data_IF_010767349268
#
_entry.id   IF_010767349268
#
_cell.length_a   1.000
_cell.length_b   1.000
_cell.length_c   1.000
_cell.angle_alpha   90.00
_cell.angle_beta   90.00
_cell.angle_gamma   90.00
#
_symmetry.space_group_name_H-M   'P 1'
#
loop_
_entity.id
_entity.type
_entity.pdbx_description
1 polymer ?
#
# COMPACT_ATOMS: atom_id res chain seq x y z
N UNK A 1 13.82 2.69 -16.81
CA UNK A 1 12.63 1.92 -16.08
C UNK A 1 12.97 1.02 -15.58
N UNK A 2 12.99 1.76 -14.13
CA UNK A 2 14.04 0.64 -12.90
C UNK A 2 12.54 0.60 -12.01
N UNK A 3 12.09 -1.13 -12.22
CA UNK A 3 11.33 -1.23 -11.16
C UNK A 3 12.16 -1.57 -9.70
N UNK A 4 11.24 -1.16 -8.66
CA UNK A 4 11.76 -1.28 -7.44
C UNK A 4 11.95 -2.40 -7.16
N UNK A 5 13.70 -2.72 -7.29
CA UNK A 5 14.04 -3.68 -6.86
C UNK A 5 13.86 -3.73 -4.80
N UNK A 6 12.99 -4.60 -4.45
CA UNK A 6 12.45 -4.91 -3.57
C UNK A 6 14.38 -5.86 -2.86
N UNK A 7 14.93 -4.89 -2.22
CA UNK A 7 16.41 -4.85 -2.02
C UNK A 7 15.98 -6.25 -1.19
N UNK A 8 16.87 -7.42 -1.04
CA UNK A 8 17.06 -8.31 -0.14
C UNK A 8 16.19 -8.56 0.53
N UNK A 9 15.22 -9.49 0.45
CA UNK A 9 14.47 -10.20 1.35
C UNK A 9 14.23 -10.14 2.63
N UNK A 10 13.44 -9.02 3.02
CA UNK A 10 13.50 -8.91 4.64
C UNK A 10 11.83 -9.16 5.15
N UNK A 11 12.27 -11.16 4.84
CA UNK A 11 11.35 -12.04 5.62
C UNK A 11 11.61 -12.19 6.44
N UNK A 12 12.06 -11.76 7.33
CA UNK A 12 12.37 -12.41 9.12
C UNK A 12 12.27 -11.34 9.62
N UNK A 13 11.79 -10.04 9.66
CA UNK A 13 11.66 -8.95 9.93
C UNK A 13 10.39 -9.26 10.44
N UNK A 14 9.94 -9.47 11.66
CA UNK A 14 8.56 -9.34 12.20
C UNK A 14 8.57 -7.78 12.68
N UNK A 15 7.24 -7.54 13.03
CA UNK A 15 6.96 -6.05 12.57
C UNK A 15 5.45 -6.22 13.78
N UNK A 16 4.85 -5.44 14.78
CA UNK A 16 3.94 -5.36 15.45
C UNK A 16 2.83 -4.45 15.06
N UNK A 17 1.63 -4.96 15.38
CA UNK A 17 0.01 -4.27 14.68
C UNK A 17 0.16 -2.43 14.56
N UNK A 18 1.29 -2.03 15.21
CA UNK A 18 1.07 -0.29 15.49
C UNK A 18 2.05 -0.16 14.55
N UNK A 19 2.59 -0.58 13.36
CA UNK A 19 3.17 -0.31 12.03
C UNK A 19 2.10 -0.28 11.13
N UNK A 20 1.03 -0.37 11.24
CA UNK A 20 0.42 -0.30 10.47
C UNK A 20 -0.99 0.50 10.98
N UNK A 21 -1.96 0.97 9.69
CA UNK A 21 -3.02 2.31 10.15
C UNK A 21 -4.34 1.03 10.35
N UNK A 22 -5.10 1.67 10.79
CA UNK A 22 -6.10 1.17 11.20
C UNK A 22 -7.20 0.96 9.64
N UNK A 23 -6.77 0.02 9.65
CA UNK A 23 -7.83 -0.56 8.10
C UNK A 23 -6.80 -1.30 7.29
N UNK A 24 -5.66 -1.10 7.79
CA UNK A 24 -4.58 -1.71 6.88
C UNK A 24 -4.76 -3.14 7.42
N UNK A 25 -5.25 -3.80 8.25
CA UNK A 25 -5.12 -5.36 9.35
C UNK A 25 -6.65 -5.12 8.93
N UNK A 26 -6.83 -6.68 8.71
CA UNK A 26 -8.32 -7.46 8.92
C UNK A 26 -8.47 -7.83 10.05
N UNK A 27 -9.47 -7.88 10.80
CA UNK A 27 -9.91 -8.46 11.87
C UNK A 27 -11.16 -9.69 11.95
N UNK A 28 -11.51 -8.99 10.52
CA UNK A 28 -13.09 -10.29 10.46
C UNK A 28 -12.78 -10.52 9.40
N UNK A 29 -13.61 -11.81 8.61
CA UNK A 29 -14.00 -12.29 7.57
C UNK A 29 -15.52 -12.02 7.33
N UNK A 30 -15.32 -12.03 5.90
CA UNK A 30 -17.28 -12.12 5.60
C UNK A 30 -17.40 -13.31 4.32
N UNK A 31 -18.28 -13.82 4.83
CA UNK A 31 -18.68 -15.15 4.12
C UNK A 31 -20.23 -14.70 3.19
N UNK A 32 -20.07 -14.57 1.89
CA UNK A 32 -21.38 -14.50 1.18
C UNK A 32 -22.26 -15.93 0.89
N UNK A 33 -23.13 -16.18 1.47
CA UNK A 33 -24.29 -17.40 0.99
C UNK A 33 -25.15 -17.62 0.37
N UNK A 34 -25.10 -17.95 -0.74
CA UNK A 34 -25.58 -17.63 -1.86
C UNK A 34 -27.00 -18.15 -1.50
N UNK A 35 -27.52 -19.08 -0.91
CA UNK A 35 -28.75 -19.98 -0.59
C UNK A 35 -29.36 -19.81 0.30
N UNK A 36 -29.33 -18.50 1.31
CA UNK A 36 -29.55 -17.55 2.00
C UNK A 36 -29.57 -16.33 2.06
N UNK A 37 -29.02 -15.66 0.75
CA UNK A 37 -28.87 -14.59 0.27
C UNK A 37 -28.42 -13.41 1.84
N UNK A 38 -27.61 -13.91 2.85
CA UNK A 38 -26.93 -13.37 3.53
C UNK A 38 -25.44 -13.40 3.70
N UNK A 39 -24.96 -12.10 4.19
CA UNK A 39 -23.42 -12.02 4.15
C UNK A 39 -23.38 -12.30 5.85
N UNK A 40 -22.31 -13.54 5.88
CA UNK A 40 -22.09 -13.74 7.68
C UNK A 40 -20.58 -13.37 7.71
N UNK A 41 -20.62 -12.64 9.23
CA UNK A 41 -19.38 -11.98 9.48
C UNK A 41 -18.89 -12.52 10.38
N UNK A 42 -17.62 -13.42 10.77
CA UNK A 42 -16.89 -14.07 11.64
C UNK A 42 -15.60 -13.02 12.22
N UNK A 43 -15.08 -13.06 13.78
CA UNK A 43 -14.18 -12.63 13.76
C UNK A 43 -12.85 -13.24 13.76
N UNK A 44 -11.64 -12.77 13.17
CA UNK A 44 -10.42 -14.05 12.66
C UNK A 44 -9.79 -14.47 14.04
N UNK A 45 -9.37 -15.33 13.89
CA UNK A 45 -8.63 -16.05 15.60
C UNK A 45 -6.79 -15.12 15.19
N UNK A 46 -7.00 -14.50 14.18
CA UNK A 46 -5.11 -13.80 14.11
C UNK A 46 -5.93 -13.01 13.23
N UNK A 47 -5.25 -11.72 12.96
CA UNK A 47 -5.32 -10.73 12.44
C UNK A 47 -4.53 -10.43 11.06
N UNK A 48 -4.91 -10.45 9.96
CA UNK A 48 -4.29 -10.73 8.67
C UNK A 48 -4.13 -9.24 8.02
N UNK A 49 -3.34 -9.47 7.22
CA UNK A 49 -2.28 -7.90 6.81
C UNK A 49 -3.34 -8.36 5.44
N UNK A 50 -3.79 -6.60 5.14
CA UNK A 50 -4.47 -6.74 3.94
C UNK A 50 -3.39 -7.23 2.42
N UNK A 51 -4.08 -8.08 1.44
CA UNK A 51 -2.89 -8.06 -0.08
C UNK A 51 -2.41 -6.47 -0.33
N UNK A 52 -1.04 -6.73 0.02
CA UNK A 52 -0.08 -5.92 -1.04
C UNK A 52 0.20 -4.54 0.19
N UNK A 53 -0.23 -4.60 1.23
CA UNK A 53 -0.04 -3.52 1.91
C UNK A 53 1.56 -3.75 3.39
N UNK A 54 2.25 -3.01 3.49
CA UNK A 54 3.21 -2.92 4.16
C UNK A 54 3.07 -2.06 5.42
N UNK A 55 4.58 -2.18 6.62
CA UNK A 55 4.14 -0.96 7.59
C UNK A 55 5.22 -0.18 6.76
N UNK A 56 4.39 0.82 7.49
CA UNK A 56 4.80 2.48 6.95
C UNK A 56 4.74 3.07 8.32
N UNK A 57 4.77 2.56 9.29
CA UNK A 57 4.72 3.76 10.57
C UNK A 57 6.14 3.14 11.63
N UNK A 58 7.23 4.49 10.80
CA UNK A 58 8.63 3.93 12.11
C UNK A 58 8.99 4.98 13.25
N UNK A 59 8.38 5.16 14.27
CA UNK A 59 8.75 6.11 14.78
C UNK A 59 10.05 5.96 15.14
N UNK A 60 10.68 7.66 14.77
CA UNK A 60 12.32 7.80 15.34
C UNK A 60 13.10 7.36 14.14
N UNK A 61 12.38 7.35 12.96
CA UNK A 61 12.92 7.36 11.59
C UNK A 61 13.58 8.69 11.80
N UNK A 62 14.99 8.80 11.14
CA UNK A 62 16.01 9.98 11.14
C UNK A 62 15.09 10.35 9.65
N UNK A 63 15.37 12.00 9.96
CA UNK A 63 14.43 12.54 8.47
C UNK A 63 15.66 12.36 7.43
N UNK A 64 16.60 12.37 7.23
CA UNK A 64 17.21 11.47 6.18
C UNK A 64 16.95 10.30 5.65
N UNK A 65 16.31 9.69 6.30
CA UNK A 65 15.59 8.01 5.75
C UNK A 65 14.64 8.40 5.59
N UNK A 66 13.96 9.27 5.84
CA UNK A 66 12.53 9.52 5.63
C UNK A 66 11.80 10.34 4.66
N UNK A 67 11.69 9.52 3.65
CA UNK A 67 11.24 10.60 2.18
C UNK A 67 9.56 10.59 2.52
N UNK A 68 9.28 12.27 2.35
CA UNK A 68 8.31 12.75 2.71
C UNK A 68 7.27 12.38 1.60
N UNK A 69 7.50 12.01 0.33
CA UNK A 69 6.56 11.58 -0.79
C UNK A 69 5.31 10.67 -0.80
N UNK A 70 4.34 11.15 -0.42
CA UNK A 70 3.25 10.15 -0.59
C UNK A 70 3.45 10.23 -2.34
N UNK A 71 3.64 8.93 -3.00
CA UNK A 71 3.54 8.62 -4.60
C UNK A 71 2.65 9.38 -4.84
N UNK A 72 1.94 10.89 -5.07
CA UNK A 72 1.15 11.34 -6.20
C UNK A 72 2.57 10.78 -7.21
N UNK A 73 1.93 10.00 -8.23
CA UNK A 73 2.51 9.97 -9.63
C UNK A 73 2.32 11.38 -9.86
N UNK A 74 3.99 12.14 -10.19
CA UNK A 74 3.57 13.27 -10.88
C UNK A 74 3.45 12.78 -12.55
N UNK A 75 2.23 12.79 -12.87
CA UNK A 75 1.89 12.10 -14.42
C UNK A 75 2.56 13.73 -15.52
N UNK A 76 4.12 13.57 -15.70
CA UNK A 76 4.74 14.44 -16.51
C UNK A 76 3.57 14.61 -17.80
N UNK A 77 2.67 15.59 -17.74
CA UNK A 77 2.07 16.35 -19.15
C UNK A 77 3.07 16.69 -20.05
N UNK A 78 3.71 15.45 -20.66
CA UNK A 78 4.02 16.08 -22.45
C UNK A 78 3.38 17.58 -22.85
N UNK A 79 3.89 18.46 -22.75
CA UNK A 79 3.56 19.63 -23.32
C UNK A 79 4.09 19.25 -24.67
N UNK A 80 3.15 19.32 -25.75
CA UNK A 80 3.75 18.77 -27.30
C UNK A 80 3.99 20.20 -27.91
N UNK A 81 5.11 20.43 -27.69
CA UNK A 81 5.65 21.69 -28.58
C UNK A 81 5.37 21.74 -30.24
N UNK A 82 3.88 22.66 -30.19
CA UNK A 82 3.77 22.42 -31.74
C UNK A 82 4.82 23.42 -32.09
N UNK A 83 5.38 23.04 -32.86
CA UNK A 83 6.46 23.76 -34.32
C UNK A 83 5.52 24.31 -35.38
N UNK A 84 5.36 25.64 -35.26
CA UNK A 84 4.41 26.33 -36.41
C UNK A 84 5.53 26.74 -36.95
N UNK A 85 5.91 26.09 -38.54
CA UNK A 85 7.17 26.79 -39.12
C UNK A 85 6.25 27.31 -40.23
N UNK A 86 6.04 29.09 -39.99
CA UNK A 86 5.44 29.77 -41.31
C UNK A 86 6.79 30.35 -42.00
N UNK A 87 6.30 29.43 -43.43
CA UNK A 87 7.54 30.62 -44.40
C UNK A 87 6.29 29.77 -45.34
#
# INVERSE_FOLDING_TARGET
MDGRKASLGCKLLKVCERHFNDGEMLYRTTFYNESTGKTLSAPLKKPRLKENDAPGIFPGCPTYLSSSTSSVRESFKKEATIRTSSN
#
